data_IF_996156084441
#
_entry.id   IF_996156084441
#
_cell.length_a   1.000
_cell.length_b   1.000
_cell.length_c   1.000
_cell.angle_alpha   90.00
_cell.angle_beta   90.00
_cell.angle_gamma   90.00
#
_symmetry.space_group_name_H-M   'P 1'
#
loop_
_entity.id
_entity.type
_entity.pdbx_description
1 polymer ?
#
# COMPACT_ATOMS: atom_id res chain seq x y z
N UNK A 1 -8.93 -56.52 -2.71
CA UNK A 1 -9.59 -55.49 -3.48
C UNK A 1 -9.02 -54.23 -3.21
N UNK A 2 -8.77 -53.60 -3.84
CA UNK A 2 -8.14 -51.87 -3.25
C UNK A 2 -8.39 -50.83 -3.42
N UNK A 3 -9.26 -50.56 -1.71
CA UNK A 3 -9.54 -49.36 -1.17
C UNK A 3 -9.44 -48.76 -0.07
N UNK A 4 -8.06 -48.45 0.07
CA UNK A 4 -7.69 -47.66 1.46
C UNK A 4 -6.45 -46.59 1.38
N UNK A 5 -5.75 -46.61 -0.02
CA UNK A 5 -4.83 -45.95 -0.05
C UNK A 5 -5.13 -43.37 -0.23
N UNK A 6 -6.03 -43.95 -1.13
CA UNK A 6 -6.59 -42.11 -1.39
C UNK A 6 -6.24 -40.91 0.01
N UNK A 7 -7.42 -41.73 1.02
CA UNK A 7 -7.30 -40.50 2.15
C UNK A 7 -5.94 -40.27 2.47
N UNK A 8 -4.93 -41.15 2.75
CA UNK A 8 -3.72 -40.58 3.42
C UNK A 8 -2.78 -39.54 2.40
N UNK A 9 -3.03 -39.70 1.18
CA UNK A 9 -2.34 -38.79 -0.11
C UNK A 9 -3.21 -37.34 0.18
N UNK A 10 -4.65 -37.53 0.74
CA UNK A 10 -4.99 -35.93 0.64
C UNK A 10 -4.58 -35.54 1.68
N UNK A 11 -4.88 -36.23 2.88
CA UNK A 11 -4.31 -35.60 4.16
C UNK A 11 -2.55 -34.94 4.12
N UNK A 12 -1.97 -35.76 3.80
CA UNK A 12 -0.26 -35.24 3.82
C UNK A 12 -0.45 -33.97 2.48
N UNK A 13 -1.09 -34.02 1.51
CA UNK A 13 -1.18 -32.80 1.07
C UNK A 13 -2.03 -31.59 1.44
N UNK A 14 -2.84 -31.93 2.42
CA UNK A 14 -3.40 -30.70 3.10
C UNK A 14 -2.52 -30.18 4.07
N UNK A 15 -1.71 -31.17 4.97
CA UNK A 15 -1.13 -30.71 5.66
C UNK A 15 0.49 -29.93 5.31
N UNK A 16 0.87 -30.34 4.17
CA UNK A 16 1.62 -29.91 3.75
C UNK A 16 1.29 -28.41 3.40
N UNK A 17 -0.32 -28.00 2.80
CA UNK A 17 -0.73 -26.56 2.26
C UNK A 17 -0.54 -26.02 3.56
N UNK A 18 -1.55 -26.91 5.05
CA UNK A 18 -1.38 -25.86 5.80
C UNK A 18 0.37 -25.26 6.64
N UNK A 19 0.91 -26.25 6.40
CA UNK A 19 2.08 -25.97 7.33
C UNK A 19 2.82 -24.89 6.62
N UNK A 20 2.29 -24.73 5.19
CA UNK A 20 2.69 -23.62 4.08
C UNK A 20 2.39 -22.16 3.98
N UNK A 21 1.57 -22.10 5.20
CA UNK A 21 0.71 -21.09 5.19
C UNK A 21 1.26 -20.64 7.03
N UNK A 22 2.23 -21.04 7.14
CA UNK A 22 2.70 -20.15 8.47
C UNK A 22 3.81 -18.94 7.97
N UNK A 23 3.13 -17.59 8.52
CA UNK A 23 3.30 -16.46 8.16
C UNK A 23 4.94 -16.07 8.88
N UNK A 24 6.35 -16.24 8.36
CA UNK A 24 7.50 -16.63 8.77
C UNK A 24 7.47 -15.32 9.65
N UNK A 25 7.77 -15.72 11.31
CA UNK A 25 8.18 -15.31 11.91
C UNK A 25 9.66 -14.96 12.02
N UNK A 26 9.80 -13.75 11.43
CA UNK A 26 11.17 -13.36 10.93
C UNK A 26 11.77 -12.65 11.95
N UNK A 27 12.57 -13.44 12.72
CA UNK A 27 13.51 -12.61 13.66
C UNK A 27 14.79 -11.90 13.27
N UNK A 28 14.74 -11.01 13.45
CA UNK A 28 15.55 -9.66 13.09
C UNK A 28 17.23 -10.26 13.52
N UNK A 29 17.39 -11.39 12.94
CA UNK A 29 19.12 -11.34 13.49
C UNK A 29 20.38 -11.14 12.79
N UNK A 30 20.64 -10.25 13.13
CA UNK A 30 21.53 -9.01 11.88
C UNK A 30 23.22 -9.81 13.19
N UNK A 31 23.73 -10.75 11.73
CA UNK A 31 25.10 -11.03 12.28
C UNK A 31 26.02 -9.85 10.64
N UNK A 32 26.77 -9.11 12.08
CA UNK A 32 27.87 -8.68 11.51
C UNK A 32 29.25 -9.14 10.85
N UNK A 33 29.27 -9.44 9.83
CA UNK A 33 30.78 -10.03 9.49
C UNK A 33 31.66 -8.40 8.84
N UNK A 34 32.12 -8.16 10.09
CA UNK A 34 33.16 -6.97 9.96
C UNK A 34 34.15 -7.76 9.67
N UNK A 35 34.95 -8.26 8.60
CA UNK A 35 36.64 -7.76 8.40
C UNK A 35 37.30 -7.06 8.56
N UNK A 36 38.14 -6.52 9.31
CA UNK A 36 39.43 -5.99 9.57
C UNK A 36 40.47 -6.01 8.75
N UNK A 37 40.24 -5.47 7.39
CA UNK A 37 41.41 -4.91 6.30
C UNK A 37 41.30 -2.99 5.98
N UNK A 38 42.17 -3.07 6.63
CA UNK A 38 42.50 -1.48 6.26
C UNK A 38 42.70 -0.58 4.74
N UNK A 39 42.56 0.36 4.30
CA UNK A 39 42.46 1.05 3.31
C UNK A 39 41.83 0.88 2.19
N UNK A 40 40.61 0.34 1.85
CA UNK A 40 39.66 0.07 0.40
C UNK A 40 38.66 0.92 1.75
N UNK A 41 37.47 1.43 0.75
CA UNK A 41 36.59 1.69 1.22
C UNK A 41 35.85 0.34 1.41
N UNK A 42 35.66 -0.78 2.79
CA UNK A 42 35.11 -1.79 2.61
C UNK A 42 34.02 -2.19 2.36
N UNK A 43 33.41 -2.75 1.21
CA UNK A 43 31.69 -2.75 1.05
C UNK A 43 30.90 -3.76 1.74
N UNK A 44 30.47 -2.80 3.41
CA UNK A 44 30.07 -3.49 4.45
C UNK A 44 28.73 -4.68 3.92
N UNK A 45 28.65 -6.02 4.01
CA UNK A 45 27.64 -6.85 3.47
C UNK A 45 26.86 -6.91 5.29
N UNK A 46 25.71 -6.74 5.26
CA UNK A 46 24.81 -7.28 6.56
C UNK A 46 23.77 -8.04 5.33
N UNK A 47 23.03 -8.79 7.05
CA UNK A 47 22.09 -9.63 6.63
C UNK A 47 21.26 -8.84 7.09
N UNK A 48 20.26 -8.96 5.90
CA UNK A 48 18.58 -8.10 5.68
C UNK A 48 17.14 -9.42 5.18
N UNK A 49 16.34 -9.48 6.29
CA UNK A 49 15.41 -10.43 6.24
C UNK A 49 16.28 -11.57 5.75
N UNK A 50 17.36 -11.86 6.52
CA UNK A 50 18.06 -13.21 5.86
C UNK A 50 18.71 -13.43 4.55
N UNK A 51 18.53 -12.20 3.93
CA UNK A 51 19.48 -12.05 2.77
C UNK A 51 21.05 -11.20 3.19
N UNK A 52 21.82 -11.46 2.23
CA UNK A 52 23.12 -10.64 2.30
C UNK A 52 22.96 -9.64 1.41
N UNK A 53 22.91 -8.42 1.97
CA UNK A 53 22.88 -6.85 1.40
C UNK A 53 23.92 -6.20 1.14
N UNK A 54 24.43 -5.50 0.60
CA UNK A 54 25.46 -4.55 0.35
C UNK A 54 25.12 -3.13 1.16
N UNK A 55 25.76 -2.74 2.11
CA UNK A 55 25.34 -1.34 2.99
C UNK A 55 26.07 -0.23 2.20
N UNK A 56 25.45 0.82 1.58
CA UNK A 56 25.81 1.58 1.05
C UNK A 56 26.61 2.82 1.70
N UNK A 57 27.94 3.45 1.16
CA UNK A 57 29.21 4.16 2.01
C UNK A 57 27.83 5.19 2.78
N UNK A 58 28.08 5.38 4.05
CA UNK A 58 27.00 7.13 3.91
C UNK A 58 25.62 7.05 5.07
N UNK A 59 25.40 5.31 4.58
CA UNK A 59 24.15 4.74 4.96
C UNK A 59 23.75 4.46 6.61
N UNK A 60 23.04 4.95 7.81
CA UNK A 60 23.42 4.03 8.88
C UNK A 60 22.83 2.90 8.78
N UNK A 61 23.57 1.80 9.67
CA UNK A 61 23.19 0.31 9.96
C UNK A 61 21.75 0.56 10.20
N UNK A 62 20.83 1.81 10.98
CA UNK A 62 19.87 1.49 11.99
C UNK A 62 18.48 1.48 10.52
N UNK A 63 18.90 1.80 10.06
CA UNK A 63 17.76 2.44 8.47
C UNK A 63 17.33 0.63 8.40
N UNK A 64 18.00 -0.29 8.26
CA UNK A 64 17.79 -2.00 8.15
C UNK A 64 17.29 -2.23 9.09
N UNK A 65 17.03 -2.02 10.61
CA UNK A 65 16.77 -2.38 11.61
C UNK A 65 15.46 -2.08 11.62
N UNK A 66 14.97 -0.86 11.07
CA UNK A 66 13.11 -0.49 11.58
C UNK A 66 11.93 -1.46 10.98
N UNK A 67 11.26 -1.78 12.20
CA UNK A 67 10.33 -2.82 11.90
C UNK A 67 8.84 -2.61 12.08
N UNK A 68 9.12 -1.02 12.38
CA UNK A 68 7.53 -0.39 12.89
C UNK A 68 7.61 1.27 12.36
N UNK A 69 6.33 1.33 11.92
CA UNK A 69 5.94 2.62 12.11
C UNK A 69 6.17 3.63 13.00
N UNK A 70 6.39 3.29 14.12
CA UNK A 70 7.00 4.37 15.35
C UNK A 70 8.13 4.31 15.14
N UNK A 71 9.57 3.33 14.60
CA UNK A 71 10.39 2.78 14.45
C UNK A 71 11.05 4.02 13.51
N UNK A 72 10.33 4.00 12.51
CA UNK A 72 10.39 4.94 11.09
C UNK A 72 10.12 6.04 12.04
N UNK A 73 9.11 6.74 12.28
CA UNK A 73 9.10 8.37 12.83
C UNK A 73 10.06 7.98 13.81
N UNK A 74 10.42 7.23 14.75
CA UNK A 74 11.17 7.70 15.73
C UNK A 74 12.60 7.89 15.06
N UNK A 75 13.29 7.36 14.24
CA UNK A 75 14.38 7.22 13.21
C UNK A 75 14.64 9.03 12.45
N UNK A 76 13.01 9.08 12.03
CA UNK A 76 13.12 10.56 11.43
C UNK A 76 13.24 11.58 12.58
N UNK A 77 12.46 11.37 13.88
CA UNK A 77 12.68 12.46 14.89
C UNK A 77 14.01 12.83 15.60
N UNK A 78 14.93 11.51 15.34
CA UNK A 78 15.88 11.88 16.10
C UNK A 78 17.14 12.52 14.98
N UNK A 79 17.00 11.83 14.19
CA UNK A 79 17.70 12.90 12.89
C UNK A 79 17.78 14.44 12.51
N UNK A 80 16.08 14.49 13.03
CA UNK A 80 16.04 16.08 13.17
C UNK A 80 16.16 16.89 14.44
N UNK A 81 16.76 16.28 15.23
CA UNK A 81 17.16 16.62 16.68
C UNK A 81 18.56 17.92 16.69
N UNK A 82 19.19 17.97 15.51
CA UNK A 82 20.12 18.17 15.43
C UNK A 82 20.02 19.36 14.39
N UNK A 83 18.78 19.89 13.46
CA UNK A 83 18.48 21.38 12.71
C UNK A 83 17.37 21.44 12.87
N UNK A 84 17.02 22.51 12.97
CA UNK A 84 15.61 23.45 13.28
C UNK A 84 14.44 22.88 12.80
N UNK A 85 14.05 21.24 13.19
CA UNK A 85 13.37 20.49 12.45
C UNK A 85 11.97 21.05 12.15
N UNK A 86 11.66 21.29 10.97
CA UNK A 86 9.99 20.97 10.72
C UNK A 86 9.17 20.20 10.93
N UNK A 87 8.30 20.12 11.17
CA UNK A 87 7.11 18.86 11.13
C UNK A 87 7.11 18.46 9.62
N UNK A 88 7.26 17.11 9.25
CA UNK A 88 6.99 16.54 7.83
C UNK A 88 5.94 16.95 7.43
N UNK A 89 5.13 16.79 8.42
CA UNK A 89 3.48 17.31 8.46
C UNK A 89 2.75 18.58 7.70
N UNK A 90 3.83 19.26 7.29
CA UNK A 90 3.84 20.53 6.44
C UNK A 90 4.32 20.78 5.14
N UNK A 91 4.54 19.68 4.93
CA UNK A 91 4.99 19.82 3.56
C UNK A 91 4.20 18.73 2.12
N UNK A 92 3.18 20.00 1.95
CA UNK A 92 2.38 19.46 0.48
C UNK A 92 2.69 17.94 0.12
N UNK A 93 1.93 17.49 -0.24
CA UNK A 93 1.85 15.77 -0.44
C UNK A 93 2.50 15.43 -1.81
N UNK A 94 1.95 16.68 -2.61
CA UNK A 94 2.46 16.63 -3.90
C UNK A 94 4.20 17.02 -4.44
N UNK A 95 4.36 18.12 -3.21
CA UNK A 95 5.82 18.25 -3.30
C UNK A 95 6.35 16.92 -2.69
N UNK A 96 6.11 16.52 -1.70
CA UNK A 96 6.77 14.68 -1.16
C UNK A 96 6.49 13.32 -2.19
N UNK A 97 5.93 13.53 -3.30
CA UNK A 97 5.59 12.69 -3.93
C UNK A 97 6.63 13.03 -5.39
N UNK A 98 6.58 13.99 -5.73
CA UNK A 98 7.88 14.33 -6.76
C UNK A 98 9.19 14.17 -6.29
N UNK A 99 9.82 14.97 -4.87
CA UNK A 99 10.79 14.85 -4.04
C UNK A 99 10.96 12.92 -4.23
N UNK A 100 10.24 12.37 -3.51
CA UNK A 100 10.01 10.55 -3.71
C UNK A 100 10.25 10.26 -4.86
N UNK A 101 9.57 10.44 -5.70
CA UNK A 101 9.84 10.18 -7.47
C UNK A 101 11.52 10.63 -7.93
N UNK A 102 11.91 11.11 -7.47
CA UNK A 102 13.20 11.44 -7.94
C UNK A 102 13.95 10.68 -6.98
N UNK A 103 14.02 10.57 -6.10
CA UNK A 103 15.16 9.92 -5.15
C UNK A 103 14.98 8.07 -5.73
N UNK A 104 13.15 7.55 -6.00
CA UNK A 104 12.94 6.25 -6.40
C UNK A 104 13.97 5.94 -7.65
N UNK A 105 13.73 6.84 -8.69
CA UNK A 105 14.60 6.89 -9.88
C UNK A 105 16.02 6.37 -9.80
N UNK A 106 17.19 6.99 -8.79
CA UNK A 106 18.28 6.39 -8.62
C UNK A 106 18.18 4.83 -8.38
N UNK A 107 17.55 4.10 -7.67
CA UNK A 107 17.40 2.54 -7.16
C UNK A 107 17.04 1.56 -8.11
N UNK A 108 15.53 1.67 -8.49
CA UNK A 108 14.50 1.35 -9.19
C UNK A 108 13.95 2.09 -9.85
N UNK A 109 13.34 1.43 -10.70
CA UNK A 109 12.11 1.60 -11.91
C UNK A 109 10.91 1.09 -11.55
N UNK A 110 10.20 2.31 -10.84
CA UNK A 110 8.84 1.74 -10.02
C UNK A 110 7.67 1.41 -11.01
N UNK A 111 7.56 1.97 -12.42
CA UNK A 111 6.59 2.17 -13.02
C UNK A 111 6.61 0.73 -14.11
N UNK A 112 7.47 -0.18 -13.54
CA UNK A 112 7.92 -1.38 -14.38
C UNK A 112 7.92 -2.49 -13.82
N UNK A 113 7.61 -3.74 -13.76
CA UNK A 113 8.21 -4.91 -13.18
C UNK A 113 9.81 -4.63 -12.98
N UNK A 114 10.31 -4.77 -11.82
CA UNK A 114 12.39 -4.63 -11.20
C UNK A 114 12.44 -5.74 -11.54
N UNK A 115 12.02 -7.02 -12.26
CA UNK A 115 12.60 -8.27 -12.69
C UNK A 115 12.52 -7.87 -14.71
N UNK A 116 12.35 -6.41 -15.00
CA UNK A 116 13.19 -5.55 -16.09
C UNK A 116 14.59 -5.25 -16.01
N UNK A 117 15.23 -5.63 -17.77
CA UNK A 117 16.27 -5.88 -18.03
C UNK A 117 17.53 -4.53 -17.08
N UNK A 118 17.08 -3.33 -16.96
CA UNK A 118 17.41 -2.43 -16.35
C UNK A 118 18.09 -2.20 -14.86
N UNK A 119 17.23 -2.82 -14.15
CA UNK A 119 16.87 -2.76 -13.04
C UNK A 119 17.95 -3.80 -12.11
N UNK A 120 18.31 -5.21 -13.08
CA UNK A 120 18.63 -6.47 -12.60
C UNK A 120 20.56 -6.54 -12.64
N UNK A 121 20.88 -5.31 -13.09
CA UNK A 121 22.54 -5.33 -13.02
C UNK A 121 22.95 -4.31 -11.29
N UNK A 122 21.88 -3.77 -11.28
CA UNK A 122 22.07 -3.08 -9.61
C UNK A 122 21.66 -4.10 -8.88
N UNK A 123 20.50 -4.70 -8.68
CA UNK A 123 20.05 -5.97 -7.48
C UNK A 123 21.24 -7.00 -7.69
N UNK A 124 21.70 -7.31 -8.82
CA UNK A 124 22.56 -8.32 -8.50
C UNK A 124 23.91 -7.75 -7.86
N UNK A 125 24.40 -6.62 -8.24
CA UNK A 125 25.34 -5.79 -6.88
C UNK A 125 24.94 -5.10 -5.75
N UNK A 126 23.79 -5.10 -5.24
CA UNK A 126 23.23 -4.33 -3.98
C UNK A 126 22.95 -5.85 -3.12
N UNK A 127 22.29 -6.73 -3.64
CA UNK A 127 22.00 -7.96 -3.34
C UNK A 127 22.79 -9.13 -3.63
N UNK A 128 23.70 -9.33 -3.25
CA UNK A 128 25.02 -10.75 -4.07
C UNK A 128 24.30 -12.07 -3.83
N UNK A 129 23.34 -12.40 -2.86
CA UNK A 129 22.90 -13.87 -3.24
C UNK A 129 21.91 -14.11 -4.21
N UNK A 130 21.05 -13.43 -4.84
CA UNK A 130 20.35 -13.64 -5.65
C UNK A 130 21.23 -13.38 -7.23
N UNK A 131 21.83 -14.91 -7.68
CA UNK A 131 22.17 -15.22 -8.73
C UNK A 131 21.48 -15.36 -10.30
N UNK A 132 19.95 -15.34 -10.29
CA UNK A 132 19.04 -15.59 -11.38
C UNK A 132 18.12 -14.53 -11.25
N UNK A 133 17.79 -14.29 -12.61
CA UNK A 133 16.20 -13.37 -12.80
C UNK A 133 15.40 -13.98 -11.76
N UNK A 134 14.91 -15.42 -12.18
CA UNK A 134 14.44 -16.35 -11.17
C UNK A 134 14.00 -16.23 -9.83
N UNK A 135 15.18 -15.86 -8.61
CA UNK A 135 15.25 -15.82 -7.68
C UNK A 135 15.07 -13.88 -7.25
N UNK A 136 14.99 -13.26 -8.39
CA UNK A 136 14.50 -11.76 -7.78
C UNK A 136 13.32 -11.98 -7.99
N UNK A 137 12.34 -12.49 -8.85
CA UNK A 137 10.85 -12.64 -9.42
C UNK A 137 10.34 -13.33 -7.60
N UNK A 138 11.35 -14.25 -6.98
CA UNK A 138 10.99 -15.04 -6.08
C UNK A 138 10.68 -13.99 -4.72
N UNK A 139 11.95 -12.99 -4.73
CA UNK A 139 12.29 -12.12 -4.08
C UNK A 139 12.21 -10.92 -3.96
N UNK A 140 10.94 -10.77 -5.19
CA UNK A 140 11.09 -9.56 -5.76
C UNK A 140 10.38 -8.20 -4.66
N UNK A 141 9.55 -8.72 -3.25
CA UNK A 141 9.01 -7.61 -2.00
C UNK A 141 10.40 -7.64 -1.21
N UNK A 142 11.55 -8.37 -0.99
CA UNK A 142 12.38 -8.36 -0.03
C UNK A 142 13.11 -7.04 -0.82
N UNK A 143 13.29 -7.94 -2.35
CA UNK A 143 14.26 -6.33 -2.97
C UNK A 143 13.64 -4.91 -2.57
N UNK A 144 12.31 -4.75 -2.94
CA UNK A 144 11.68 -3.68 -2.60
C UNK A 144 11.78 -3.01 -1.29
N UNK A 145 11.47 -4.12 -0.02
CA UNK A 145 12.32 -3.44 1.13
C UNK A 145 13.54 -3.06 1.81
N UNK A 146 14.18 -3.49 0.80
CA UNK A 146 15.45 -3.15 1.12
C UNK A 146 15.75 -1.65 0.43
N UNK A 147 14.94 -1.58 -1.50
CA UNK A 147 15.42 -0.18 -1.58
C UNK A 147 14.30 0.83 -0.97
N UNK A 148 13.42 0.65 -0.36
CA UNK A 148 11.95 1.23 0.44
C UNK A 148 13.15 1.85 1.80
N UNK A 149 13.96 1.43 2.03
CA UNK A 149 15.04 1.49 2.98
C UNK A 149 16.01 2.69 2.82
N UNK A 150 16.87 2.54 1.67
CA UNK A 150 17.57 3.42 0.88
C UNK A 150 16.40 4.69 0.57
N UNK A 151 15.78 4.70 0.46
CA UNK A 151 14.60 5.74 0.33
C UNK A 151 13.86 6.08 0.89
N UNK A 152 13.77 5.96 2.21
CA UNK A 152 13.60 6.59 3.39
C UNK A 152 14.86 7.59 4.01
N UNK A 153 16.13 6.84 4.08
CA UNK A 153 17.45 7.82 4.03
C UNK A 153 17.40 8.89 3.65
N UNK A 154 17.04 8.73 1.94
CA UNK A 154 17.64 9.81 0.71
C UNK A 154 16.27 10.87 1.12
N UNK A 155 15.23 10.29 1.15
CA UNK A 155 13.91 11.59 1.55
C UNK A 155 14.63 12.36 2.55
N UNK A 156 14.73 11.85 3.78
CA UNK A 156 14.53 12.75 4.55
C UNK A 156 16.09 13.60 4.26
N UNK A 157 17.22 13.66 3.74
CA UNK A 157 17.81 14.51 3.08
C UNK A 157 17.75 15.75 2.48
N UNK A 158 16.72 14.94 1.31
CA UNK A 158 16.22 16.09 0.25
C UNK A 158 15.13 16.96 1.30
N UNK A 159 14.01 16.12 1.66
CA UNK A 159 13.03 17.00 2.63
C UNK A 159 13.78 17.66 3.30
N UNK A 160 14.78 18.07 4.03
CA UNK A 160 15.42 19.03 4.79
C UNK A 160 16.11 20.61 3.94
N UNK A 161 16.04 20.39 2.37
CA UNK A 161 16.44 20.85 1.52
C UNK A 161 15.48 21.73 1.28
N UNK A 162 14.04 21.49 1.75
CA UNK A 162 12.93 22.06 1.10
C UNK A 162 12.80 23.38 1.81
N UNK A 163 12.41 24.63 0.92
CA UNK A 163 12.65 25.72 2.10
C UNK A 163 11.16 26.27 2.82
N UNK A 164 11.17 26.82 4.09
CA UNK A 164 10.30 26.74 4.85
C UNK A 164 9.18 27.46 4.12
N UNK A 165 9.22 28.49 3.53
CA UNK A 165 7.82 29.47 3.23
C UNK A 165 6.94 28.84 1.92
N UNK A 166 7.51 27.52 1.40
CA UNK A 166 6.49 26.69 0.63
C UNK A 166 5.16 26.49 1.34
N UNK A 167 5.37 26.25 2.69
CA UNK A 167 4.16 25.91 3.26
C UNK A 167 2.58 26.79 3.00
N UNK A 168 3.04 27.68 2.65
CA UNK A 168 2.01 28.61 2.42
C UNK A 168 1.50 28.79 0.85
N UNK A 169 1.97 28.17 -0.25
CA UNK A 169 1.56 28.19 -1.46
C UNK A 169 0.36 26.98 -1.86
N UNK A 170 -0.72 27.83 -1.93
CA UNK A 170 -2.35 27.22 -2.61
C UNK A 170 -1.24 26.31 -3.70
N UNK A 171 -1.13 25.04 -3.37
CA UNK A 171 -0.98 24.45 -4.46
C UNK A 171 -2.76 24.09 -4.92
N UNK A 172 -3.14 24.59 -6.26
CA UNK A 172 -3.81 25.00 -7.37
C UNK A 172 -4.83 23.56 -7.33
N UNK A 173 -4.57 22.58 -6.71
CA UNK A 173 -5.42 21.16 -6.77
C UNK A 173 -5.96 21.07 -5.42
N UNK A 174 -7.42 20.66 -5.91
CA UNK A 174 -8.40 20.12 -5.23
C UNK A 174 -8.43 19.32 -4.08
N UNK A 175 -9.31 19.47 -3.05
CA UNK A 175 -8.92 18.28 -1.77
C UNK A 175 -8.78 16.77 -2.12
N UNK A 176 -8.58 16.74 -3.62
CA UNK A 176 -7.72 15.49 -3.73
C UNK A 176 -6.37 15.60 -4.15
N UNK A 177 -5.40 14.46 -3.38
CA UNK A 177 -4.04 14.75 -3.15
C UNK A 177 -3.34 15.75 -2.30
N UNK A 178 -3.92 16.06 -1.56
CA UNK A 178 -3.17 17.67 -0.29
C UNK A 178 -2.49 16.67 0.90
N UNK A 179 -3.37 15.50 1.16
CA UNK A 179 -2.24 14.41 2.14
C UNK A 179 -3.28 14.69 3.35
N UNK A 180 -3.77 13.64 4.22
CA UNK A 180 -3.81 14.14 5.84
C UNK A 180 -2.73 13.97 6.46
N UNK A 181 -2.37 14.32 8.01
CA UNK A 181 -1.10 13.72 8.65
C UNK A 181 -1.02 12.10 8.45
N UNK A 182 -1.85 11.62 8.27
CA UNK A 182 -2.19 9.68 8.50
C UNK A 182 -1.44 9.93 6.83
N UNK A 183 -1.89 10.06 5.94
CA UNK A 183 -1.22 9.58 4.41
C UNK A 183 -0.11 10.32 4.45
N UNK A 184 0.45 11.41 4.64
CA UNK A 184 2.24 11.83 4.68
C UNK A 184 2.69 10.93 6.01
N UNK A 185 2.55 10.41 6.87
CA UNK A 185 2.79 9.11 8.10
C UNK A 185 3.07 8.31 7.04
N UNK A 186 2.19 7.52 6.32
CA UNK A 186 2.40 6.14 5.44
C UNK A 186 3.26 6.75 4.49
N UNK A 187 3.43 7.77 3.76
CA UNK A 187 4.57 7.82 3.07
C UNK A 187 5.88 7.96 3.18
N UNK A 188 5.98 8.20 4.71
CA UNK A 188 7.33 8.28 5.22
C UNK A 188 7.68 6.97 5.98
N UNK A 189 6.72 5.55 5.89
CA UNK A 189 7.30 4.82 5.94
C UNK A 189 7.38 3.65 5.08
N UNK A 190 6.51 3.84 4.10
CA UNK A 190 6.74 3.62 2.70
C UNK A 190 6.74 4.70 1.38
N UNK A 191 7.75 4.93 0.98
CA UNK A 191 7.24 5.76 0.09
C UNK A 191 7.31 5.78 -1.27
N UNK A 192 7.97 3.94 -1.49
CA UNK A 192 7.89 3.51 -2.75
C UNK A 192 6.14 3.43 -2.92
N UNK A 193 5.37 2.75 -1.82
CA UNK A 193 4.45 2.37 -2.09
C UNK A 193 3.35 4.12 -1.91
N UNK A 194 3.66 4.80 -1.14
CA UNK A 194 3.05 6.33 -1.47
C UNK A 194 3.00 6.81 -2.46
N UNK A 195 3.86 6.61 -3.62
CA UNK A 195 4.13 7.27 -4.84
C UNK A 195 3.15 6.58 -5.87
N UNK A 196 2.82 5.17 -5.77
CA UNK A 196 2.16 4.30 -6.09
C UNK A 196 0.84 4.73 -6.14
N UNK A 197 0.28 5.04 -4.88
CA UNK A 197 -0.73 5.44 -4.26
C UNK A 197 -1.24 6.73 -4.97
N UNK A 198 -0.47 7.53 -4.86
CA UNK A 198 -0.27 9.16 -5.10
C UNK A 198 -0.91 9.04 -6.39
N UNK A 199 -0.05 8.48 -7.19
CA UNK A 199 -0.01 8.65 -8.83
C UNK A 199 -1.66 8.26 -9.64
N UNK A 200 -1.76 6.96 -8.13
CA UNK A 200 -2.93 6.34 -9.12
C UNK A 200 -4.32 7.63 -8.41
N UNK A 201 -4.11 8.17 -7.06
CA UNK A 201 -5.38 9.18 -7.10
C UNK A 201 -4.90 10.32 -8.41
N UNK A 202 -4.43 10.44 -8.99
CA UNK A 202 -4.01 11.63 -9.97
C UNK A 202 -4.92 10.99 -11.10
N UNK A 203 -3.95 9.27 -11.65
CA UNK A 203 -4.70 9.03 -12.78
C UNK A 203 -6.56 8.68 -12.68
N UNK A 204 -7.07 8.64 -11.37
CA UNK A 204 -8.40 8.32 -11.11
C UNK A 204 -9.05 9.81 -11.33
N UNK A 205 -8.78 10.78 -10.96
CA UNK A 205 -9.26 12.31 -11.20
C UNK A 205 -9.27 12.22 -12.47
N UNK A 206 -8.44 11.99 -13.23
CA UNK A 206 -8.35 12.33 -14.85
C UNK A 206 -9.00 11.56 -15.16
N UNK A 207 -9.48 10.37 -15.14
CA UNK A 207 -10.29 9.04 -15.50
C UNK A 207 -12.10 9.86 -15.05
N UNK A 208 -12.19 10.15 -13.75
CA UNK A 208 -13.49 11.07 -13.67
C UNK A 208 -13.64 12.10 -14.44
N UNK A 209 -12.50 13.01 -14.69
CA UNK A 209 -13.23 14.26 -15.25
C UNK A 209 -13.16 13.64 -17.21
N UNK A 210 -12.70 13.01 -17.54
CA UNK A 210 -13.03 12.27 -18.81
C UNK A 210 -14.48 11.28 -18.93
N UNK A 211 -14.59 10.78 -17.95
CA UNK A 211 -15.95 9.98 -17.86
C UNK A 211 -17.29 11.16 -17.42
N UNK A 212 -17.22 12.10 -16.74
CA UNK A 212 -18.14 12.64 -15.59
C UNK A 212 -18.26 14.25 -16.35
N UNK A 213 -16.78 14.40 -16.98
CA UNK A 213 -16.84 15.91 -17.19
C UNK A 213 -16.53 16.73 -16.10
N UNK A 214 -16.33 16.60 -14.82
CA UNK A 214 -16.06 16.95 -13.57
C UNK A 214 -14.82 16.63 -12.92
N UNK A 215 -13.56 17.63 -12.97
CA UNK A 215 -12.93 17.48 -11.73
C UNK A 215 -13.01 16.68 -10.51
N UNK A 216 -14.57 17.25 -9.93
CA UNK A 216 -14.48 17.32 -8.69
C UNK A 216 -15.93 17.43 -8.46
N UNK A 217 -16.31 16.02 -9.29
CA UNK A 217 -17.94 15.26 -9.21
C UNK A 217 -17.97 14.71 -7.55
N UNK A 218 -18.48 15.67 -7.03
CA UNK A 218 -19.19 15.28 -5.52
C UNK A 218 -20.56 15.45 -5.95
N UNK A 219 -21.06 14.61 -7.63
CA UNK A 219 -21.99 13.77 -7.55
C UNK A 219 -21.71 12.49 -7.08
N UNK A 220 -22.36 11.48 -6.70
CA UNK A 220 -22.66 10.25 -5.89
C UNK A 220 -22.22 9.41 -6.84
N UNK A 221 -22.08 9.45 -8.31
CA UNK A 221 -21.65 8.47 -9.17
C UNK A 221 -20.32 8.46 -9.50
N UNK A 222 -19.64 9.74 -9.67
CA UNK A 222 -18.69 10.50 -10.54
C UNK A 222 -17.63 10.39 -9.06
N UNK A 223 -18.05 10.51 -7.81
CA UNK A 223 -17.54 9.96 -6.30
C UNK A 223 -16.94 8.62 -6.41
N UNK A 224 -18.05 7.95 -6.38
CA UNK A 224 -18.13 6.77 -6.09
C UNK A 224 -16.85 6.09 -7.58
N UNK A 225 -16.71 6.41 -8.67
CA UNK A 225 -16.01 6.17 -9.89
C UNK A 225 -14.60 6.23 -9.22
N UNK A 226 -14.46 7.39 -8.61
CA UNK A 226 -12.96 7.87 -8.35
C UNK A 226 -12.32 6.96 -7.27
N UNK A 227 -12.99 6.72 -5.88
CA UNK A 227 -12.62 5.96 -5.26
C UNK A 227 -12.38 4.64 -6.07
N UNK A 228 -13.21 3.51 -6.27
CA UNK A 228 -13.11 2.85 -7.13
C UNK A 228 -11.98 2.41 -7.82
N UNK A 229 -12.28 3.22 -8.93
CA UNK A 229 -10.67 3.44 -9.58
C UNK A 229 -9.16 3.98 -8.81
N UNK A 230 -9.25 4.72 -8.31
CA UNK A 230 -8.34 5.02 -7.62
C UNK A 230 -7.28 4.00 -6.52
N UNK A 231 -8.20 3.13 -5.66
CA UNK A 231 -7.95 1.88 -4.99
C UNK A 231 -7.72 0.84 -6.15
N UNK A 232 -8.50 0.32 -7.08
CA UNK A 232 -8.09 -0.44 -8.31
C UNK A 232 -6.15 -0.06 -8.98
N UNK A 233 -6.63 0.80 -9.17
CA UNK A 233 -5.05 1.61 -9.91
C UNK A 233 -3.86 1.32 -8.90
N UNK A 234 -4.48 2.32 -7.81
CA UNK A 234 -3.33 1.90 -6.47
C UNK A 234 -2.58 0.41 -6.17
N UNK A 235 -3.39 -0.14 -5.89
CA UNK A 235 -3.14 -1.54 -6.13
C UNK A 235 -2.74 -2.38 -7.15
N UNK A 236 -2.99 -1.76 -8.41
CA UNK A 236 -2.51 -2.34 -9.64
C UNK A 236 -1.24 -1.43 -9.40
N UNK A 237 -0.47 -0.71 -9.43
CA UNK A 237 0.60 0.09 -9.51
C UNK A 237 1.62 -0.50 -8.90
N UNK A 238 1.10 -1.17 -7.69
CA UNK A 238 2.10 -1.52 -6.26
C UNK A 238 2.49 -2.98 -6.93
N UNK A 239 1.78 -3.34 -7.35
CA UNK A 239 1.80 -4.92 -8.02
C UNK A 239 2.84 -4.76 -9.38
N UNK A 240 2.24 -4.00 -10.21
CA UNK A 240 3.46 -3.50 -11.35
C UNK A 240 5.29 -3.07 -10.53
N UNK A 241 4.86 -2.55 -9.74
CA UNK A 241 6.36 -2.91 -9.18
C UNK A 241 6.92 -3.68 -8.40
N UNK A 242 6.18 -4.69 -8.19
CA UNK A 242 6.84 -6.32 -8.01
C UNK A 242 6.25 -6.56 -6.57
N UNK A 243 5.22 -5.69 -6.01
CA UNK A 243 5.12 -6.25 -4.77
C UNK A 243 3.94 -7.91 -4.71
N UNK A 244 3.58 -8.17 -3.69
CA UNK A 244 2.35 -9.32 -4.13
C UNK A 244 1.09 -8.84 -4.10
N UNK A 245 0.23 -9.60 -4.64
CA UNK A 245 -1.53 -9.01 -4.44
C UNK A 245 -1.80 -8.89 -2.98
N UNK A 246 -1.32 -9.39 -1.76
CA UNK A 246 -1.96 -9.10 -1.07
C UNK A 246 -0.87 -7.77 0.13
N UNK A 247 0.18 -7.90 -0.36
CA UNK A 247 0.75 -6.30 -0.19
C UNK A 247 -0.05 -5.18 -0.52
N UNK A 248 -0.14 -5.51 -2.13
CA UNK A 248 -0.62 -4.51 -2.30
C UNK A 248 -2.12 -4.18 -1.60
N UNK A 249 -3.10 -4.89 -1.92
CA UNK A 249 -4.30 -4.78 -0.64
C UNK A 249 -4.51 -4.20 0.02
N UNK A 250 -3.24 -4.78 1.19
CA UNK A 250 -3.48 -4.11 2.87
C UNK A 250 -2.60 -2.69 2.10
N UNK A 251 -1.72 -2.48 1.87
CA UNK A 251 -1.06 -0.72 1.58
C UNK A 251 -2.19 0.01 0.81
N UNK A 252 -2.88 -0.46 0.11
CA UNK A 252 -3.76 0.23 -0.48
C UNK A 252 -4.74 0.64 0.51
N UNK A 253 -5.24 -0.64 0.98
CA UNK A 253 -5.95 -0.22 1.98
C UNK A 253 -5.90 0.70 3.15
N UNK A 254 -4.54 0.84 3.72
CA UNK A 254 -4.61 1.46 4.80
C UNK A 254 -4.16 2.90 4.69
N UNK A 255 -3.62 3.41 3.14
CA UNK A 255 -3.86 4.85 2.63
C UNK A 255 -5.05 5.15 1.78
N UNK A 256 -5.85 4.23 1.45
CA UNK A 256 -7.78 4.85 1.61
C UNK A 256 -8.32 4.83 2.79
N UNK A 257 -7.75 4.41 3.71
CA UNK A 257 -8.53 4.58 4.93
C UNK A 257 -7.90 5.98 5.58
N UNK A 258 -6.71 5.99 5.77
CA UNK A 258 -6.21 7.33 6.24
C UNK A 258 -6.56 8.39 5.68
N UNK A 259 -6.92 8.37 3.91
CA UNK A 259 -7.47 9.52 3.22
C UNK A 259 -8.78 9.81 4.21
N UNK A 260 -9.64 8.96 4.06
CA UNK A 260 -11.14 9.05 4.95
C UNK A 260 -10.86 9.44 6.41
N UNK A 261 -9.84 9.56 7.03
CA UNK A 261 -10.02 10.26 8.74
C UNK A 261 -10.15 11.57 8.61
N UNK A 262 -11.32 11.49 9.55
CA UNK A 262 -11.59 13.13 10.24
C UNK A 262 -10.68 14.10 10.51
N UNK A 263 -9.66 14.44 10.52
CA UNK A 263 -9.03 15.51 10.74
C UNK A 263 -9.68 16.79 11.93
N UNK A 264 -10.62 17.19 11.95
CA UNK A 264 -11.25 18.34 12.41
C UNK A 264 -12.42 17.98 13.58
N UNK A 265 -12.36 16.60 14.32
CA UNK A 265 -13.56 15.99 15.39
C UNK A 265 -12.77 14.99 16.00
N UNK A 266 -11.97 14.42 15.88
CA UNK A 266 -11.28 13.73 16.79
C UNK A 266 -10.11 12.64 15.58
N UNK A 267 -9.24 12.72 15.86
CA UNK A 267 -7.59 12.25 15.46
C UNK A 267 -8.13 10.86 14.73
N UNK A 268 -8.98 10.05 15.25
CA UNK A 268 -9.30 8.50 14.67
C UNK A 268 -10.51 8.35 14.74
N UNK A 269 -11.68 8.96 14.57
CA UNK A 269 -12.69 8.59 13.78
C UNK A 269 -12.85 8.91 12.43
N UNK A 270 -13.25 7.66 11.65
CA UNK A 270 -13.74 7.69 10.58
C UNK A 270 -15.26 8.39 9.97
N UNK A 271 -15.21 9.11 9.36
CA UNK A 271 -16.42 10.19 9.02
C UNK A 271 -17.54 8.88 9.22
N UNK A 272 -18.14 8.95 9.40
CA UNK A 272 -19.89 8.42 9.63
C UNK A 272 -21.18 8.26 9.28
N UNK A 273 -20.30 9.68 8.17
CA UNK A 273 -21.56 10.26 7.29
C UNK A 273 -21.90 9.58 6.01
N UNK A 274 -23.38 9.82 5.00
CA UNK A 274 -23.98 8.76 4.11
C UNK A 274 -22.24 8.83 2.83
N UNK A 275 -21.75 9.62 2.75
CA UNK A 275 -20.07 9.45 2.12
C UNK A 275 -19.55 9.08 2.13
N UNK A 276 -18.55 8.92 3.56
CA UNK A 276 -17.92 7.97 4.14
C UNK A 276 -17.98 6.56 3.68
N UNK A 277 -19.40 6.25 4.14
CA UNK A 277 -19.40 4.52 4.11
C UNK A 277 -19.58 3.99 2.56
N UNK A 278 -20.16 5.35 1.28
CA UNK A 278 -20.01 5.04 -0.31
C UNK A 278 -18.56 5.19 -0.52
N UNK A 279 -17.73 5.83 0.17
CA UNK A 279 -16.26 5.84 -0.09
C UNK A 279 -15.33 4.89 0.55
N UNK A 280 -16.37 4.11 1.68
CA UNK A 280 -15.27 2.63 2.42
C UNK A 280 -15.60 1.60 1.01
N UNK A 281 -16.97 2.02 0.72
CA UNK A 281 -17.70 0.39 0.01
C UNK A 281 -16.50 0.69 -1.26
N UNK A 282 -16.64 1.66 -2.21
CA UNK A 282 -16.06 2.16 -3.22
C UNK A 282 -14.54 1.37 -3.61
N UNK A 283 -13.64 2.11 -2.06
CA UNK A 283 -12.17 1.54 -1.54
C UNK A 283 -12.48 0.43 -1.69
N UNK A 284 -13.48 -0.63 -1.23
CA UNK A 284 -12.93 -2.06 -0.93
C UNK A 284 -13.31 -2.42 -2.10
N UNK A 285 -14.16 -2.57 -3.30
CA UNK A 285 -14.12 -2.70 -4.50
C UNK A 285 -13.65 -2.43 -5.30
N UNK A 286 -12.79 -1.64 -5.35
CA UNK A 286 -11.92 -1.11 -6.01
C UNK A 286 -10.57 -1.74 -6.23
N UNK A 287 -9.88 -2.17 -4.60
CA UNK A 287 -9.00 -2.89 -4.28
C UNK A 287 -8.84 -4.36 -4.42
N UNK A 288 -10.54 -4.80 -3.97
CA UNK A 288 -10.17 -6.46 -4.43
C UNK A 288 -10.55 -6.86 -5.69
N UNK A 289 -11.00 -5.63 -6.69
CA UNK A 289 -11.08 -5.73 -8.24
C UNK A 289 -10.01 -5.84 -8.66
N UNK A 290 -8.84 -5.59 -8.10
CA UNK A 290 -7.26 -5.92 -8.74
C UNK A 290 -6.55 -6.89 -7.88
N UNK A 291 -7.06 -7.40 -6.77
CA UNK A 291 -6.71 -8.63 -5.91
C UNK A 291 -7.51 -9.76 -6.96
N UNK A 292 -8.67 -10.03 -7.33
CA UNK A 292 -9.65 -10.66 -7.98
C UNK A 292 -9.18 -10.80 -9.23
N UNK A 293 -8.25 -9.76 -9.76
CA UNK A 293 -7.90 -10.15 -11.44
C UNK A 293 -6.84 -10.28 -11.56
N UNK A 294 -5.90 -10.11 -10.76
CA UNK A 294 -4.16 -10.51 -10.80
C UNK A 294 -4.19 -12.58 -10.88
N UNK A 295 -2.98 -12.43 -12.01
CA UNK A 295 -2.44 -13.87 -12.68
C UNK A 295 -1.21 -13.95 -11.81
N UNK A 296 -1.32 -15.49 -11.00
CA UNK A 296 -0.11 -15.62 -10.49
C UNK A 296 0.45 -16.79 -11.46
N UNK A 297 1.69 -17.07 -10.98
CA UNK A 297 2.23 -18.51 -11.86
C UNK A 297 1.76 -19.65 -10.33
N UNK A 298 2.40 -21.10 -10.94
CA UNK A 298 2.57 -22.05 -10.05
C UNK A 298 3.67 -21.51 -8.25
N UNK A 299 4.40 -20.89 -8.73
CA UNK A 299 5.16 -20.45 -7.62
C UNK A 299 4.52 -18.70 -7.33
N UNK A 300 3.59 -18.52 -7.00
CA UNK A 300 2.78 -17.46 -6.73
C UNK A 300 3.43 -16.15 -7.17
N UNK A 301 4.44 -16.16 -8.10
CA UNK A 301 4.62 -14.97 -8.89
C UNK A 301 3.72 -14.01 -9.65
N UNK A 302 3.46 -12.61 -9.87
CA UNK A 302 2.58 -11.91 -10.43
C UNK A 302 2.87 -12.55 -11.80
N UNK A 303 2.25 -12.62 -12.79
CA UNK A 303 2.34 -12.72 -14.44
C UNK A 303 1.30 -12.11 -14.80
N UNK A 304 0.48 -11.53 -14.27
CA UNK A 304 -0.32 -10.73 -14.70
C UNK A 304 -1.42 -9.77 -14.14
N UNK A 305 -1.95 -8.60 -14.64
CA UNK A 305 -3.09 -7.67 -13.95
C UNK A 305 -3.71 -6.66 -14.94
N UNK A 306 -4.95 -6.12 -13.85
CA UNK A 306 -6.17 -5.84 -14.89
C UNK A 306 -5.25 -4.79 -15.50
N UNK A 307 -6.28 -4.34 -17.40
CA UNK A 307 -5.37 -3.38 -17.50
C UNK A 307 -5.86 -2.24 -17.10
N UNK A 308 -5.66 -0.78 -17.61
CA UNK A 308 -6.35 0.31 -16.94
C UNK A 308 -7.93 0.58 -17.69
N UNK A 309 -7.83 0.30 -18.63
CA UNK A 309 -9.10 0.18 -19.79
C UNK A 309 -10.03 -0.51 -18.58
N UNK A 310 -9.90 -1.92 -18.67
CA UNK A 310 -10.37 -3.04 -17.66
C UNK A 310 -10.71 -2.01 -16.47
N UNK A 311 -10.12 -1.25 -15.82
CA UNK A 311 -10.52 -1.14 -14.44
C UNK A 311 -11.51 0.18 -14.84
N UNK A 312 -11.09 1.21 -15.46
CA UNK A 312 -12.26 2.25 -16.26
C UNK A 312 -13.48 1.59 -16.52
N UNK A 313 -13.93 0.61 -17.36
CA UNK A 313 -14.89 0.06 -17.75
C UNK A 313 -15.80 -0.75 -16.57
N UNK A 314 -15.24 -1.36 -16.02
CA UNK A 314 -15.58 -2.38 -15.22
C UNK A 314 -16.64 -1.29 -13.74
N UNK A 315 -15.67 -0.58 -13.76
CA UNK A 315 -16.09 0.70 -12.51
C UNK A 315 -17.05 1.59 -12.88
N UNK A 316 -16.52 1.93 -14.80
CA UNK A 316 -18.12 2.86 -14.77
C UNK A 316 -19.37 2.19 -14.96
N UNK A 317 -19.34 0.55 -15.33
CA UNK A 317 -20.32 0.03 -15.74
C UNK A 317 -21.24 -0.01 -14.12
N UNK A 318 -20.31 -0.56 -13.11
CA UNK A 318 -20.41 -1.07 -11.81
C UNK A 318 -20.96 0.84 -10.98
N UNK A 319 -20.97 1.83 -11.38
CA UNK A 319 -21.38 2.94 -10.91
C UNK A 319 -22.42 3.27 -11.20
N UNK A 320 -23.04 3.04 -12.58
CA UNK A 320 -24.15 3.49 -13.26
C UNK A 320 -25.53 2.38 -13.17
N UNK A 321 -24.93 0.74 -12.85
CA UNK A 321 -26.00 0.18 -12.60
C UNK A 321 -26.79 0.47 -11.41
N UNK A 322 -28.18 0.89 -11.98
CA UNK A 322 -28.97 1.25 -11.30
C UNK A 322 -29.53 0.21 -9.89
N UNK A 323 -28.66 -0.87 -10.02
CA UNK A 323 -29.11 -2.30 -9.40
C UNK A 323 -27.79 -2.13 -7.90
N UNK A 324 -26.51 -1.54 -8.38
CA UNK A 324 -25.31 -1.97 -8.27
C UNK A 324 -25.14 -0.70 -6.73
N UNK A 325 -25.54 0.87 -7.49
CA UNK A 325 -25.30 2.20 -7.02
C UNK A 325 -26.80 1.90 -5.64
N UNK A 326 -27.09 1.06 -4.93
CA UNK A 326 -28.31 1.68 -3.90
C UNK A 326 -27.55 2.55 -3.32
N UNK A 327 -28.74 4.26 -3.20
CA UNK A 327 -28.08 5.27 -2.92
C UNK A 327 -28.74 5.10 -1.73
N UNK A 328 -28.28 5.08 -0.41
CA UNK A 328 -28.22 5.11 0.81
C UNK A 328 -29.17 6.07 1.13
N UNK A 329 -30.79 6.27 1.02
CA UNK A 329 -31.94 8.01 1.51
C UNK A 329 -30.92 8.52 2.64
N UNK A 330 -31.52 10.06 2.25
CA UNK A 330 -30.79 10.73 2.80
C UNK A 330 -31.11 10.62 4.71
N UNK A 331 -32.61 9.93 5.04
CA UNK A 331 -32.56 9.27 5.93
C UNK A 331 -32.16 8.34 6.41
N UNK A 332 -31.03 8.53 7.19
CA UNK A 332 -30.36 7.20 7.65
C UNK A 332 -30.86 6.82 9.39
N UNK A 333 -31.57 6.29 9.79
CA UNK A 333 -31.91 5.14 10.90
C UNK A 333 -30.76 4.62 10.99
N UNK A 334 -30.04 4.34 12.49
CA UNK A 334 -29.16 3.51 12.64
C UNK A 334 -29.65 2.26 12.04
N UNK A 335 -30.83 1.35 12.01
CA UNK A 335 -31.58 0.48 11.81
C UNK A 335 -31.01 0.27 10.47
N UNK A 336 -31.36 1.31 9.16
CA UNK A 336 -31.04 1.39 7.99
C UNK A 336 -29.38 1.44 7.58
N UNK A 337 -28.92 1.93 8.42
CA UNK A 337 -27.16 1.70 7.80
C UNK A 337 -26.95 0.33 8.34
N UNK A 338 -27.27 -0.41 9.37
CA UNK A 338 -27.04 -2.28 9.28
C UNK A 338 -27.68 -3.22 7.80
N UNK A 339 -29.18 -2.46 7.62
CA UNK A 339 -29.46 -3.15 6.67
C UNK A 339 -28.19 -3.08 5.36
N UNK A 340 -28.55 -1.95 5.21
CA UNK A 340 -27.77 -1.64 3.78
C UNK A 340 -26.26 -2.25 3.77
N UNK A 341 -25.38 -2.33 4.99
CA UNK A 341 -24.39 -2.78 5.01
C UNK A 341 -24.16 -4.65 4.80
N UNK A 342 -25.79 -5.03 5.18
CA UNK A 342 -25.94 -6.29 5.15
C UNK A 342 -26.41 -6.43 3.70
N UNK A 343 -26.56 -5.68 3.46
CA UNK A 343 -27.35 -5.92 1.82
C UNK A 343 -25.76 -5.92 0.88
N UNK A 344 -24.81 -5.02 1.11
CA UNK A 344 -23.55 -4.87 0.40
C UNK A 344 -22.50 -6.33 0.33
N UNK A 345 -23.05 -6.62 2.07
CA UNK A 345 -21.80 -7.94 2.23
C UNK A 345 -22.44 -9.29 1.73
N UNK A 346 -24.32 -9.44 2.08
CA UNK A 346 -24.66 -10.49 1.18
C UNK A 346 -24.15 -10.67 -0.14
N UNK A 347 -23.63 -9.69 -1.08
CA UNK A 347 -23.56 -9.71 -2.42
C UNK A 347 -21.91 -10.50 -2.38
N UNK A 348 -21.54 -10.50 -1.20
CA UNK A 348 -20.20 -10.81 -1.29
C UNK A 348 -19.05 -12.41 -0.51
N UNK A 349 -20.16 -12.57 -0.26
CA UNK A 349 -20.33 -14.43 1.00
C UNK A 349 -19.87 -14.49 1.87
N UNK A 350 -20.74 -14.64 3.07
CA UNK A 350 -20.96 -14.86 4.05
C UNK A 350 -21.63 -15.32 5.42
N UNK A 351 -22.81 -15.11 5.61
CA UNK A 351 -23.74 -14.30 6.24
C UNK A 351 -23.27 -14.94 8.35
N UNK A 352 -22.63 -15.88 8.15
CA UNK A 352 -22.51 -16.45 9.89
C UNK A 352 -21.56 -15.88 10.42
N UNK A 353 -20.95 -14.44 9.78
CA UNK A 353 -20.06 -13.41 10.51
C UNK A 353 -21.15 -12.89 11.18
N UNK A 354 -22.12 -12.18 11.36
CA UNK A 354 -23.19 -11.14 11.25
C UNK A 354 -23.93 -11.57 12.49
N UNK A 355 -23.95 -13.09 12.94
CA UNK A 355 -25.68 -13.32 13.36
C UNK A 355 -25.01 -13.13 15.29
N UNK A 356 -23.57 -13.10 14.89
CA UNK A 356 -22.74 -12.68 16.79
C UNK A 356 -22.87 -10.90 16.95
N UNK A 357 -22.86 -10.37 16.09
CA UNK A 357 -22.82 -8.59 16.66
C UNK A 357 -24.19 -7.79 16.67
N UNK A 358 -23.90 -7.69 18.52
CA UNK A 358 -24.98 -6.33 18.34
C UNK A 358 -24.88 -5.32 17.89
N UNK A 359 -25.98 -4.57 17.33
CA UNK A 359 -26.81 -3.58 16.50
C UNK A 359 -25.32 -2.09 16.93
N UNK A 360 -24.62 -2.12 17.92
CA UNK A 360 -23.85 -0.83 18.67
C UNK A 360 -22.14 -1.50 18.29
N UNK A 361 -22.04 -2.63 17.53
CA UNK A 361 -20.75 -3.03 17.16
C UNK A 361 -21.08 -2.44 15.60
N UNK A 362 -21.37 -2.22 14.76
CA UNK A 362 -20.82 -1.74 13.53
C UNK A 362 -19.52 -0.99 13.06
N UNK A 363 -19.45 0.15 14.00
CA UNK A 363 -17.99 0.63 14.64
C UNK A 363 -16.98 -0.72 14.36
N UNK A 364 -17.43 -1.68 15.15
CA UNK A 364 -16.40 -3.09 15.23
C UNK A 364 -16.24 -4.00 14.45
N UNK A 365 -17.35 -3.79 13.36
CA UNK A 365 -17.27 -4.84 12.14
C UNK A 365 -16.37 -4.10 11.37
N UNK A 366 -16.55 -3.04 11.08
CA UNK A 366 -15.83 -2.18 10.49
C UNK A 366 -14.64 -2.16 11.02
N UNK A 367 -14.15 -2.04 11.68
CA UNK A 367 -12.77 -1.99 13.05
C UNK A 367 -12.57 -3.60 12.80
N UNK A 368 -13.08 -4.75 12.61
CA UNK A 368 -12.86 -5.88 11.82
C UNK A 368 -12.35 -6.13 10.44
N UNK A 369 -12.74 -4.93 9.59
CA UNK A 369 -12.26 -4.91 8.35
C UNK A 369 -10.64 -4.10 8.61
N UNK A 370 -10.08 -3.40 9.86
CA UNK A 370 -9.41 -2.01 9.86
C UNK A 370 -8.52 -3.07 10.91
N UNK A 371 -7.44 -3.02 10.87
CA UNK A 371 -6.49 -3.67 11.69
C UNK A 371 -6.29 -1.93 12.24
N UNK A 372 -5.87 -1.51 13.17
CA UNK A 372 -5.57 -0.52 14.26
C UNK A 372 -4.29 -0.28 13.39
N UNK A 373 -4.02 0.46 12.76
CA UNK A 373 -2.47 0.77 12.84
C UNK A 373 -1.76 1.11 14.23
N UNK A 374 -0.79 -0.03 15.06
CA UNK A 374 -0.01 -0.26 15.56
C UNK A 374 0.48 1.20 16.49
#
# INVERSE_FOLDING_TARGET
MKKFSFSWQIAILLFIIASSCQKPDIVNNIETNVSNSTTDAVEMTIVFNGVRIRKPAGVPLKIFQLNSNREVSQYLDDLNNNSSARAQSKIPLGILNSTVGSIISKYINVNKPIFEQDDLGKIYKDLPDFKSKEDIMKNAELILQYYNRLVINDLKKEVLTIPSDVSGGRYPFSNFGNGNDYERQLFNEEPIMGNCVYNASLDARDWTNQMYNSIDADDWRGNAFKHACWNAQAARKIVITGYSQWTAYEWTKRFATAHEYNTTVSPWQLGSDHKNIMDYHNNLKGRSYTKDHIRTNIWGNVVGWPSESSIINDHYNHVNNPNDLKVPPQSFSDQDKGNYILTLTSSTGTVEGLSNANYTDYLYLAALMFDPLP
#
